data_IF_012581984513
#
_entry.id   IF_012581984513
#
_cell.length_a   1.000
_cell.length_b   1.000
_cell.length_c   1.000
_cell.angle_alpha   90.00
_cell.angle_beta   90.00
_cell.angle_gamma   90.00
#
_symmetry.space_group_name_H-M   'P 1'
#
loop_
_entity.id
_entity.type
_entity.pdbx_description
1 polymer ?
#
# COMPACT_ATOMS: atom_id res chain seq x y z
N UNK A 1 26.10 -18.28 -17.89
CA UNK A 1 25.52 -18.60 -16.45
C UNK A 1 26.57 -18.24 -15.40
N UNK A 2 25.48 -17.52 -14.34
CA UNK A 2 24.46 -17.60 -13.94
C UNK A 2 24.03 -15.98 -13.56
N UNK A 3 22.51 -15.35 -14.05
CA UNK A 3 21.05 -15.94 -13.49
C UNK A 3 21.23 -15.75 -12.19
N UNK A 4 20.17 -15.42 -11.68
CA UNK A 4 19.32 -14.78 -10.24
C UNK A 4 20.88 -13.58 -9.64
N UNK A 5 19.90 -12.67 -9.62
CA UNK A 5 18.66 -12.07 -9.20
C UNK A 5 17.95 -10.46 -9.75
N UNK A 6 17.30 -10.42 -11.15
CA UNK A 6 16.53 -9.15 -11.09
C UNK A 6 15.84 -9.20 -10.21
N UNK A 7 15.21 -8.10 -9.11
CA UNK A 7 14.80 -7.99 -8.45
C UNK A 7 13.49 -7.28 -9.47
N UNK A 8 12.41 -8.49 -9.93
CA UNK A 8 11.11 -7.76 -10.67
C UNK A 8 10.66 -7.57 -9.06
N UNK A 9 10.55 -5.97 -9.04
CA UNK A 9 9.65 -4.80 -8.52
C UNK A 9 8.57 -5.04 -9.53
N UNK A 10 7.66 -6.03 -9.68
CA UNK A 10 6.51 -6.44 -10.22
C UNK A 10 5.57 -5.40 -9.79
N UNK A 11 5.12 -4.20 -10.34
CA UNK A 11 4.30 -3.02 -9.66
C UNK A 11 2.67 -4.01 -9.67
N UNK A 12 2.92 -3.78 -8.17
CA UNK A 12 1.51 -4.39 -7.55
C UNK A 12 0.29 -3.70 -7.72
N UNK A 13 -0.41 -4.12 -8.75
CA UNK A 13 -1.94 -3.60 -8.88
C UNK A 13 -3.08 -3.73 -8.17
N UNK A 14 -4.05 -2.86 -7.49
CA UNK A 14 -4.94 -2.82 -7.10
C UNK A 14 -6.53 -2.63 -7.90
N UNK A 15 -7.58 -2.91 -8.04
CA UNK A 15 -8.46 -2.44 -8.28
C UNK A 15 -10.07 -1.71 -6.77
N UNK A 16 -9.96 -1.28 -6.84
CA UNK A 16 -10.52 -0.40 -5.66
C UNK A 16 -12.05 0.09 -6.18
N UNK A 17 -13.33 0.01 -5.42
CA UNK A 17 -14.60 0.59 -6.11
C UNK A 17 -14.20 2.03 -4.61
N UNK A 18 -14.81 2.96 -5.36
CA UNK A 18 -14.38 4.24 -4.23
C UNK A 18 -15.69 4.98 -4.97
N UNK A 19 -16.54 5.46 -4.22
CA UNK A 19 -17.69 6.76 -4.61
C UNK A 19 -18.67 5.92 -5.98
N UNK A 20 -18.56 5.08 -6.01
CA UNK A 20 -19.25 4.56 -7.62
C UNK A 20 -18.45 4.58 -8.66
N UNK A 21 -17.23 4.87 -8.38
CA UNK A 21 -16.06 4.59 -9.36
C UNK A 21 -15.12 3.46 -8.97
N UNK A 22 -14.77 3.17 -10.45
CA UNK A 22 -13.46 2.30 -10.42
C UNK A 22 -11.78 2.87 -10.28
N UNK A 23 -11.49 2.40 -8.74
CA UNK A 23 -9.75 3.24 -8.87
C UNK A 23 -8.93 2.23 -9.22
N UNK A 24 -8.06 2.19 -10.05
CA UNK A 24 -6.31 1.54 -10.08
C UNK A 24 -5.65 2.14 -9.23
N UNK A 25 -5.20 1.10 -8.41
CA UNK A 25 -4.14 1.86 -7.22
C UNK A 25 -2.97 1.30 -7.93
N UNK A 26 -1.51 1.65 -8.22
CA UNK A 26 -0.40 1.16 -8.63
C UNK A 26 0.50 1.15 -7.51
N UNK A 27 1.11 0.44 -6.85
CA UNK A 27 2.27 0.50 -5.39
C UNK A 27 3.68 0.30 -6.69
N UNK A 28 4.35 1.17 -6.77
CA UNK A 28 5.53 1.14 -7.39
C UNK A 28 6.76 1.53 -6.65
N UNK A 29 7.83 1.22 -6.42
CA UNK A 29 8.94 1.44 -6.37
C UNK A 29 9.68 2.66 -6.95
N UNK A 30 10.32 3.52 -6.07
CA UNK A 30 10.87 5.06 -6.83
C UNK A 30 12.50 4.36 -7.26
N UNK A 31 12.52 4.61 -8.48
CA UNK A 31 13.35 4.32 -9.21
C UNK A 31 14.41 5.57 -9.52
N UNK A 32 14.95 5.82 -8.38
CA UNK A 32 15.73 7.18 -8.05
C UNK A 32 17.49 6.43 -8.46
N UNK A 33 18.12 6.66 -9.73
CA UNK A 33 19.45 6.25 -10.01
C UNK A 33 20.71 6.47 -9.01
N UNK A 34 20.11 7.61 -8.64
CA UNK A 34 21.28 7.92 -7.06
C UNK A 34 21.12 7.77 -5.52
N UNK A 35 19.78 6.68 -5.82
CA UNK A 35 19.63 6.07 -4.58
C UNK A 35 19.98 4.80 -4.59
N UNK A 36 21.48 4.53 -3.39
CA UNK A 36 21.89 3.80 -3.09
C UNK A 36 21.20 2.51 -2.11
N UNK A 37 20.13 1.64 -2.98
CA UNK A 37 18.77 0.87 -2.49
C UNK A 37 19.34 0.03 -0.99
N UNK A 38 20.47 -0.75 -0.93
CA UNK A 38 21.12 -1.62 0.19
C UNK A 38 21.30 -0.85 1.61
N UNK A 39 21.20 0.48 1.18
CA UNK A 39 21.44 1.42 3.08
C UNK A 39 19.92 2.13 2.73
N UNK A 40 18.92 2.12 1.90
CA UNK A 40 17.63 2.59 2.48
C UNK A 40 16.54 1.29 3.45
N UNK A 41 15.62 1.66 4.40
CA UNK A 41 14.78 0.51 4.56
C UNK A 41 13.66 0.95 2.70
N UNK A 42 12.95 -0.30 2.80
CA UNK A 42 12.39 -1.03 1.63
C UNK A 42 11.48 -0.26 1.52
N UNK A 43 10.49 0.98 2.28
CA UNK A 43 9.44 1.53 2.67
C UNK A 43 9.77 2.82 2.68
N UNK A 44 11.15 3.38 2.55
CA UNK A 44 10.91 4.52 1.91
C UNK A 44 11.23 5.03 0.10
N UNK A 45 11.24 4.28 -0.47
CA UNK A 45 11.52 3.81 -2.01
C UNK A 45 10.04 3.46 -2.41
N UNK A 46 8.84 3.03 -1.82
CA UNK A 46 7.43 2.57 -2.11
C UNK A 46 6.89 4.01 -2.57
N UNK A 47 6.17 4.21 -3.28
CA UNK A 47 4.87 5.22 -3.98
C UNK A 47 3.76 4.54 -4.47
N UNK A 48 2.95 5.39 -4.55
CA UNK A 48 1.32 4.95 -5.18
C UNK A 48 1.16 5.93 -6.17
N UNK A 49 0.64 5.50 -7.25
CA UNK A 49 -0.22 6.01 -8.07
C UNK A 49 -1.84 5.47 -8.73
N UNK A 50 -2.71 6.48 -8.45
CA UNK A 50 -3.83 6.36 -8.45
C UNK A 50 -4.49 7.14 -9.71
N UNK A 51 -5.59 5.95 -10.42
CA UNK A 51 -6.20 6.26 -11.51
C UNK A 51 -8.10 5.79 -11.32
N UNK A 52 -8.50 6.65 -11.95
CA UNK A 52 -10.06 6.04 -12.41
C UNK A 52 -10.35 6.19 -13.45
N UNK A 53 -10.83 4.98 -13.35
CA UNK A 53 -11.37 4.58 -14.68
C UNK A 53 -12.99 5.33 -15.42
N UNK A 54 -12.39 6.12 -16.60
CA UNK A 54 -13.09 7.01 -17.46
C UNK A 54 -14.14 5.98 -18.27
N UNK A 55 -15.46 5.21 -18.07
CA UNK A 55 -15.94 4.21 -19.17
C UNK A 55 -16.60 4.49 -19.95
N UNK A 56 -16.81 6.06 -20.84
CA UNK A 56 -16.89 6.52 -21.87
C UNK A 56 -15.86 6.63 -22.53
N UNK A 57 -14.86 6.99 -21.99
CA UNK A 57 -13.70 7.68 -23.05
C UNK A 57 -12.49 6.52 -23.02
N UNK A 58 -12.74 5.13 -22.11
CA UNK A 58 -11.72 4.49 -21.96
C UNK A 58 -10.48 4.45 -21.57
N UNK A 59 -10.38 5.35 -20.28
CA UNK A 59 -9.06 5.80 -20.41
C UNK A 59 -8.76 6.09 -18.81
N UNK A 60 -7.50 6.20 -18.21
CA UNK A 60 -7.35 6.03 -16.72
C UNK A 60 -7.10 7.61 -16.67
N UNK A 61 -7.52 8.32 -15.74
CA UNK A 61 -7.75 9.29 -15.29
C UNK A 61 -6.48 9.71 -14.28
N UNK A 62 -5.78 10.27 -13.74
CA UNK A 62 -4.85 10.70 -12.46
C UNK A 62 -5.82 11.30 -11.27
N UNK A 63 -5.96 10.87 -10.18
CA UNK A 63 -6.33 10.43 -8.92
C UNK A 63 -5.41 11.19 -7.88
N UNK A 64 -5.17 12.27 -7.44
CA UNK A 64 -4.50 12.75 -6.55
C UNK A 64 -5.00 12.59 -4.96
N UNK A 65 -6.51 12.77 -5.08
CA UNK A 65 -6.83 13.28 -3.59
C UNK A 65 -8.12 12.36 -3.03
N UNK A 66 -7.95 11.38 -2.18
CA UNK A 66 -9.59 10.27 -1.90
C UNK A 66 -10.56 11.77 -1.11
N UNK A 67 -10.14 12.37 -1.03
CA UNK A 67 -11.36 13.67 -0.07
C UNK A 67 -11.11 12.43 1.52
N UNK A 68 -12.05 12.71 1.85
CA UNK A 68 -13.07 12.04 3.31
C UNK A 68 -12.65 10.54 3.77
N UNK A 69 -11.85 10.03 2.06
CA UNK A 69 -12.05 8.58 2.01
C UNK A 69 -10.56 8.13 2.20
N UNK A 70 -10.19 6.73 2.85
CA UNK A 70 -8.65 5.76 2.89
C UNK A 70 -8.95 4.99 1.87
N UNK A 71 -7.95 4.80 1.91
CA UNK A 71 -7.72 2.72 1.06
C UNK A 71 -7.16 2.03 2.04
N UNK A 72 -7.98 0.95 1.64
CA UNK A 72 -7.10 -0.34 2.71
C UNK A 72 -6.54 -1.58 1.63
N UNK A 73 -5.06 -1.46 1.95
CA UNK A 73 -4.63 -2.80 0.54
C UNK A 73 -4.33 -3.32 1.14
N UNK A 74 -4.32 -5.14 1.00
CA UNK A 74 -3.58 -5.97 1.87
C UNK A 74 -3.55 -6.87 0.05
N UNK A 75 -2.91 -8.29 0.74
CA UNK A 75 -2.58 -9.34 -0.15
C UNK A 75 -3.86 -9.58 -1.26
N UNK A 76 -4.88 -9.99 -0.25
CA UNK A 76 -6.58 -10.18 -0.74
C UNK A 76 -7.57 -9.28 -0.76
N UNK A 77 -7.05 -8.06 -0.41
CA UNK A 77 -8.25 -7.07 -0.12
C UNK A 77 -7.95 -5.46 -1.30
N UNK A 78 -8.98 -4.85 -1.17
CA UNK A 78 -8.91 -3.63 -1.80
C UNK A 78 -10.02 -2.96 -1.22
N UNK A 79 -9.91 -1.74 -0.80
CA UNK A 79 -11.36 -1.03 -0.62
C UNK A 79 -11.20 0.06 -0.07
N UNK A 80 -11.69 0.89 -0.30
CA UNK A 80 -12.11 2.08 -0.06
C UNK A 80 -13.41 2.52 1.24
N UNK A 81 -12.85 3.38 2.03
CA UNK A 81 -13.57 3.57 3.74
C UNK A 81 -13.30 5.13 3.87
N UNK A 82 -14.69 5.28 4.54
CA UNK A 82 -14.60 6.89 5.01
C UNK A 82 -14.17 6.85 6.47
N UNK A 83 -12.99 8.08 6.48
CA UNK A 83 -12.25 7.71 7.59
C UNK A 83 -12.73 7.98 8.63
N UNK A 84 -13.95 8.95 8.89
CA UNK A 84 -14.46 9.05 9.78
C UNK A 84 -15.45 7.55 10.50
N UNK A 85 -15.43 6.93 9.52
CA UNK A 85 -16.40 5.44 10.18
C UNK A 85 -15.69 4.59 11.28
N UNK A 86 -14.24 5.21 11.32
CA UNK A 86 -13.42 3.75 12.09
C UNK A 86 -13.08 5.00 13.57
N UNK A 87 -13.57 5.92 13.61
CA UNK A 87 -12.94 7.02 14.79
C UNK A 87 -11.79 7.70 14.14
N UNK A 88 -10.90 8.41 15.65
CA UNK A 88 -9.65 9.30 14.61
C UNK A 88 -8.21 8.29 14.52
N UNK A 89 -8.64 6.65 14.48
CA UNK A 89 -7.57 5.52 13.92
C UNK A 89 -7.11 5.40 12.61
N UNK A 90 -8.24 6.02 11.79
CA UNK A 90 -7.69 6.33 10.36
C UNK A 90 -7.95 7.98 10.20
N UNK A 91 -6.64 8.48 8.79
CA UNK A 91 -6.48 9.08 8.48
C UNK A 91 -7.39 9.58 6.87
N UNK A 92 -7.81 10.54 6.57
CA UNK A 92 -8.57 10.95 5.04
C UNK A 92 -7.51 10.87 4.38
N UNK A 93 -7.66 10.73 3.19
CA UNK A 93 -6.63 10.97 1.75
C UNK A 93 -5.16 10.01 1.96
N UNK A 94 -5.45 9.19 2.69
CA UNK A 94 -4.09 8.36 3.10
C UNK A 94 -4.49 6.63 2.05
N UNK A 95 -3.61 5.72 2.48
CA UNK A 95 -3.11 4.44 1.90
C UNK A 95 -2.86 3.57 2.66
N UNK A 96 -3.51 2.79 3.56
CA UNK A 96 -3.17 1.70 4.30
C UNK A 96 -2.45 0.45 3.42
N UNK A 97 -1.37 0.38 3.63
CA UNK A 97 -1.06 -0.77 2.66
C UNK A 97 0.14 -1.83 3.75
N UNK A 98 -0.19 -3.17 3.88
CA UNK A 98 0.73 -4.53 3.87
C UNK A 98 2.10 -4.33 2.97
N UNK A 99 2.97 -4.82 3.68
CA UNK A 99 4.62 -4.69 2.67
C UNK A 99 4.17 -5.97 2.53
N UNK A 100 3.88 -6.18 1.28
CA UNK A 100 4.36 -8.08 0.56
C UNK A 100 5.93 -7.98 0.42
N UNK A 101 6.14 -8.60 1.40
CA UNK A 101 7.18 -9.54 1.16
C UNK A 101 7.66 -10.74 0.48
N UNK A 102 7.71 -10.65 -1.12
CA UNK A 102 8.27 -12.52 -2.28
C UNK A 102 9.18 -12.66 -2.37
N UNK A 103 9.95 -11.73 -2.05
CA UNK A 103 11.77 -11.70 -2.56
C UNK A 103 12.41 -11.76 -1.25
N UNK A 104 13.15 -12.71 -0.89
CA UNK A 104 14.76 -12.35 -0.34
C UNK A 104 15.03 -12.80 0.78
N UNK A 105 14.13 -13.24 1.78
CA UNK A 105 14.33 -13.14 3.28
C UNK A 105 14.59 -14.68 3.35
N UNK A 106 15.33 -15.80 2.35
CA UNK A 106 15.54 -17.03 3.26
C UNK A 106 16.56 -17.13 4.28
N UNK A 107 16.57 -16.98 5.21
CA UNK A 107 17.87 -17.43 6.46
C UNK A 107 18.25 -16.02 6.79
N UNK A 108 17.73 -14.65 6.75
CA UNK A 108 18.90 -13.50 7.48
C UNK A 108 18.07 -12.91 8.59
N UNK A 109 18.33 -12.92 10.12
CA UNK A 109 17.32 -12.21 10.77
C UNK A 109 17.58 -10.65 10.40
N UNK A 110 16.94 -9.98 9.47
CA UNK A 110 16.57 -8.75 9.53
C UNK A 110 15.39 -8.77 10.32
N UNK A 111 15.28 -7.20 11.04
CA UNK A 111 14.17 -7.38 12.34
C UNK A 111 12.90 -6.55 11.49
N UNK A 112 12.13 -7.48 11.13
CA UNK A 112 11.41 -6.74 9.91
C UNK A 112 10.00 -6.10 10.63
N UNK A 113 10.24 -5.02 11.16
CA UNK A 113 9.78 -3.97 11.45
C UNK A 113 8.19 -3.55 11.41
N UNK A 114 7.73 -3.65 10.51
CA UNK A 114 7.16 -2.65 9.61
C UNK A 114 6.06 -3.24 8.50
N UNK A 115 5.33 -4.32 8.88
CA UNK A 115 4.60 -4.96 7.97
C UNK A 115 3.28 -4.24 7.60
N UNK A 116 3.42 -2.85 7.90
CA UNK A 116 2.05 -1.76 7.86
C UNK A 116 2.53 -0.56 7.46
N UNK A 117 2.67 0.33 6.33
CA UNK A 117 2.67 1.59 6.15
C UNK A 117 1.37 1.94 6.20
N UNK A 118 1.43 3.62 6.14
CA UNK A 118 0.05 4.56 5.58
C UNK A 118 1.39 5.69 4.68
N UNK A 119 0.99 5.74 3.30
CA UNK A 119 1.01 6.73 2.18
C UNK A 119 -0.06 7.71 2.63
N UNK A 120 0.39 9.15 2.71
CA UNK A 120 -0.31 10.10 2.99
C UNK A 120 -0.26 10.54 1.44
N UNK A 121 -1.82 10.70 0.72
CA UNK A 121 -1.08 11.34 -0.36
C UNK A 121 -1.11 12.85 -0.70
N UNK A 122 -1.39 13.82 0.46
CA UNK A 122 -1.10 15.22 0.49
C UNK A 122 0.23 15.24 0.55
N UNK A 123 1.27 14.96 1.36
CA UNK A 123 2.28 15.03 1.27
C UNK A 123 3.54 13.96 0.51
N UNK A 124 2.69 12.89 0.24
CA UNK A 124 3.55 11.79 -0.54
C UNK A 124 4.54 11.44 0.19
N UNK A 125 4.42 11.06 1.42
CA UNK A 125 5.13 10.43 2.58
C UNK A 125 4.67 8.88 2.92
N UNK A 126 5.71 7.85 3.56
CA UNK A 126 4.99 7.05 3.97
C UNK A 126 5.41 6.73 5.59
N UNK A 127 4.32 6.83 6.38
CA UNK A 127 4.76 6.60 7.88
C UNK A 127 4.68 4.96 8.37
N UNK A 128 5.13 4.89 9.82
CA UNK A 128 4.50 3.44 10.23
C UNK A 128 3.26 3.93 10.64
N UNK A 129 2.44 2.53 10.26
CA UNK A 129 1.46 2.74 10.88
C UNK A 129 0.85 1.33 12.49
N UNK A 130 1.92 0.68 11.86
CA UNK A 130 2.10 -0.40 13.62
C UNK A 130 3.72 -0.25 14.01
N UNK A 131 3.85 -0.23 15.49
CA UNK A 131 4.86 0.26 15.57
C UNK A 131 5.43 -1.58 16.29
N UNK A 132 4.75 -2.57 15.78
CA UNK A 132 5.11 -3.70 16.56
C UNK A 132 5.75 -4.71 15.05
N UNK A 133 6.74 -5.74 15.41
CA UNK A 133 7.44 -6.17 13.80
C UNK A 133 6.50 -7.70 14.49
N UNK A 134 6.01 -7.39 12.93
CA UNK A 134 5.76 -9.20 12.68
C UNK A 134 6.48 -10.01 12.53
N UNK A 135 6.34 -11.05 13.78
CA UNK A 135 7.15 -12.18 13.79
C UNK A 135 6.85 -13.99 12.82
N UNK A 136 6.00 -13.78 12.16
CA UNK A 136 5.49 -14.52 11.44
C UNK A 136 5.74 -14.50 9.99
N UNK A 137 6.18 -14.71 9.14
CA UNK A 137 6.58 -14.68 7.54
C UNK A 137 4.90 -15.73 6.74
N UNK A 138 4.67 -16.97 7.47
CA UNK A 138 3.88 -17.82 7.03
C UNK A 138 2.25 -17.18 7.17
N UNK A 139 2.21 -16.02 7.97
CA UNK A 139 1.09 -15.75 8.72
C UNK A 139 0.86 -14.03 8.43
N UNK A 140 1.43 -13.36 7.14
CA UNK A 140 1.21 -12.20 7.33
C UNK A 140 0.30 -11.45 7.84
N UNK A 141 -0.10 -9.93 8.52
CA UNK A 141 -1.12 -9.44 9.03
C UNK A 141 -2.22 -9.54 8.00
N UNK A 142 -3.38 -9.24 8.75
CA UNK A 142 -4.45 -9.54 7.93
C UNK A 142 -5.41 -7.94 8.00
N UNK A 143 -5.99 -7.35 7.50
CA UNK A 143 -7.17 -6.56 7.59
C UNK A 143 -8.19 -7.57 7.81
N UNK A 144 -9.17 -6.52 8.96
CA UNK A 144 -10.23 -7.21 9.24
C UNK A 144 -11.24 -5.72 9.50
N UNK A 145 -12.33 -5.74 8.41
CA UNK A 145 -13.37 -4.61 8.65
C UNK A 145 -14.68 -4.78 9.74
N UNK A 146 -14.50 -4.30 10.85
CA UNK A 146 -15.61 -4.89 11.51
C UNK A 146 -17.34 -4.11 10.68
N UNK A 147 -17.93 -4.77 10.42
CA UNK A 147 -19.32 -4.24 10.51
C UNK A 147 -19.65 -3.01 11.61
N UNK A 148 -19.78 -1.95 11.06
CA UNK A 148 -20.20 -0.67 11.87
C UNK A 148 -21.39 -1.17 12.59
N UNK A 149 -22.22 -1.56 13.47
CA UNK A 149 -23.51 -2.07 13.95
C UNK A 149 -23.99 -0.24 14.56
N UNK A 150 -24.87 0.32 13.42
CA UNK A 150 -25.35 1.14 14.15
C UNK A 150 -26.35 0.92 15.28
N UNK A 151 -25.59 2.13 16.07
CA UNK A 151 -26.44 2.41 17.74
C UNK A 151 -27.50 3.24 17.74
#
# INVERSE_FOLDING_TARGET
MDGWLELNFDNKRYLVEWLGELLLVIKCVRKDKDIDWRQLPMYEIEEFELYKLDFTNKKWEEVNNLGEYCLILGHNTSVSILASDYSDSLQKNCIYFMHDFTAGCSGTKTIMGYAMGVFDLEDRRIRPHYKGISTCFYSPPLWFIPTLTMK
#
